data_IF_160636435806
#
_entry.id   IF_160636435806
#
_cell.length_a   1.000
_cell.length_b   1.000
_cell.length_c   1.000
_cell.angle_alpha   90.00
_cell.angle_beta   90.00
_cell.angle_gamma   90.00
#
_symmetry.space_group_name_H-M   'P 1'
#
loop_
_entity.id
_entity.type
_entity.pdbx_description
1 polymer ?
#
# COMPACT_ATOMS: atom_id res chain seq x y z
N UNK A 1 -16.27 19.31 -16.45
CA UNK A 1 -15.25 18.75 -15.84
C UNK A 1 -15.02 17.85 -14.80
N UNK A 2 -15.25 16.63 -14.00
CA UNK A 2 -14.87 15.89 -13.10
C UNK A 2 -13.14 16.25 -12.01
N UNK A 3 -13.24 17.10 -11.40
CA UNK A 3 -11.32 17.03 -11.33
C UNK A 3 -10.99 15.90 -10.49
N UNK A 4 -10.58 14.99 -11.36
CA UNK A 4 -10.43 13.38 -11.26
C UNK A 4 -8.61 13.61 -10.42
N UNK A 5 -7.98 14.86 -10.47
CA UNK A 5 -6.57 15.11 -10.33
C UNK A 5 -6.57 15.14 -8.43
N UNK A 6 -7.79 15.72 -7.69
CA UNK A 6 -8.11 15.98 -6.39
C UNK A 6 -7.67 15.11 -5.60
N UNK A 7 -9.23 13.82 -6.48
CA UNK A 7 -9.76 12.44 -5.69
C UNK A 7 -8.46 11.60 -5.73
N UNK A 8 -7.39 11.65 -6.80
CA UNK A 8 -6.40 10.24 -6.37
C UNK A 8 -5.60 10.82 -5.49
N UNK A 9 -5.14 12.18 -4.86
CA UNK A 9 -4.48 12.15 -4.34
C UNK A 9 -5.19 12.19 -2.93
N UNK A 10 -6.55 11.92 -2.18
CA UNK A 10 -7.42 12.20 -1.53
C UNK A 10 -7.48 10.31 -0.95
N UNK A 11 -7.36 9.67 -2.42
CA UNK A 11 -7.52 8.37 -1.96
C UNK A 11 -6.42 7.73 -1.63
N UNK A 12 -5.31 8.40 -2.09
CA UNK A 12 -3.68 8.07 -1.74
C UNK A 12 -3.55 7.94 0.02
N UNK A 13 -3.86 9.40 0.00
CA UNK A 13 -3.92 10.29 1.53
C UNK A 13 -4.74 9.33 2.36
N UNK A 14 -5.97 8.71 2.37
CA UNK A 14 -6.64 8.09 3.03
C UNK A 14 -5.94 6.60 3.38
N UNK A 15 -5.59 6.03 2.31
CA UNK A 15 -4.65 4.80 2.74
C UNK A 15 -3.52 5.02 4.00
N UNK A 16 -3.01 5.98 3.48
CA UNK A 16 -1.76 6.08 4.06
C UNK A 16 -1.90 6.58 5.38
N UNK A 17 -3.25 7.62 5.31
CA UNK A 17 -3.76 7.74 7.33
C UNK A 17 -3.64 7.04 8.02
N UNK A 18 -4.37 5.50 7.60
CA UNK A 18 -4.96 4.34 8.08
C UNK A 18 -3.59 3.51 8.74
N UNK A 19 -2.66 3.41 7.53
CA UNK A 19 -1.68 2.92 7.94
C UNK A 19 -1.14 3.76 8.96
N UNK A 20 -0.79 4.52 8.93
CA UNK A 20 0.08 5.36 9.70
C UNK A 20 -0.54 5.39 11.26
N UNK A 21 -1.61 5.40 11.07
CA UNK A 21 -2.49 4.87 12.95
C UNK A 21 -2.52 3.44 13.12
N UNK A 22 -2.71 2.49 12.05
CA UNK A 22 -2.57 1.17 11.89
C UNK A 22 -0.71 0.66 12.40
N UNK A 23 -0.09 1.54 12.12
CA UNK A 23 1.49 1.20 11.87
C UNK A 23 2.11 1.63 13.90
N UNK A 24 1.37 2.69 13.77
CA UNK A 24 1.90 2.69 15.65
C UNK A 24 1.10 1.45 16.49
N UNK A 25 0.03 1.13 16.43
CA UNK A 25 -0.98 0.06 16.85
C UNK A 25 -0.21 -1.32 16.87
N UNK A 26 0.03 -1.52 15.45
CA UNK A 26 1.23 -2.84 15.38
C UNK A 26 2.13 -2.50 16.60
N UNK A 27 3.21 -1.78 16.08
CA UNK A 27 3.82 -1.37 16.96
C UNK A 27 4.35 -1.79 18.38
N UNK A 28 3.25 -1.14 18.89
CA UNK A 28 2.81 -1.34 20.15
C UNK A 28 2.40 -2.78 20.51
N UNK A 29 1.29 -3.36 19.84
CA UNK A 29 0.94 -4.76 20.01
C UNK A 29 2.34 -5.13 20.08
N UNK A 30 3.21 -5.54 18.92
CA UNK A 30 4.29 -6.13 19.07
C UNK A 30 5.30 -6.40 20.64
N UNK A 31 5.78 -4.96 20.54
CA UNK A 31 6.23 -4.65 22.03
C UNK A 31 5.85 -5.73 23.22
N UNK A 32 4.46 -5.18 23.33
CA UNK A 32 4.02 -6.17 24.53
C UNK A 32 3.21 -7.64 24.61
N UNK A 33 4.01 -8.08 23.26
CA UNK A 33 3.55 -9.33 22.66
C UNK A 33 2.03 -9.71 22.80
N UNK A 34 1.01 -8.41 22.43
CA UNK A 34 -0.22 -8.64 22.45
C UNK A 34 -1.09 -9.62 21.35
N UNK A 35 -1.97 -10.10 21.59
CA UNK A 35 -2.54 -11.19 21.04
C UNK A 35 -3.23 -10.42 19.97
N UNK A 36 -3.90 -8.85 19.96
CA UNK A 36 -4.20 -7.87 19.33
C UNK A 36 -3.23 -7.77 17.75
N UNK A 37 -1.74 -8.35 17.95
CA UNK A 37 -1.13 -8.05 16.66
C UNK A 37 -1.38 -8.21 15.29
N UNK A 38 -1.95 -9.64 15.51
CA UNK A 38 -2.57 -10.48 14.40
C UNK A 38 -3.90 -9.73 13.48
N UNK A 39 -5.00 -9.47 14.03
CA UNK A 39 -6.24 -8.95 13.62
C UNK A 39 -5.62 -7.01 12.95
N UNK A 40 -4.72 -6.35 13.67
CA UNK A 40 -3.90 -5.32 13.17
C UNK A 40 -2.81 -5.46 12.14
N UNK A 41 -2.42 -6.63 12.23
CA UNK A 41 -1.70 -7.08 10.71
C UNK A 41 -2.36 -7.17 9.54
N UNK A 42 -3.99 -8.20 9.88
CA UNK A 42 -4.56 -8.13 8.83
C UNK A 42 -5.22 -6.93 8.03
N UNK A 43 -5.71 -6.44 8.98
CA UNK A 43 -6.19 -4.81 8.81
C UNK A 43 -5.44 -4.27 8.02
N UNK A 44 -4.08 -3.86 8.82
CA UNK A 44 -3.22 -2.98 7.29
C UNK A 44 -2.79 -3.88 6.10
N UNK A 45 -2.56 -5.44 6.52
CA UNK A 45 -2.43 -6.45 4.53
C UNK A 45 -3.50 -5.93 4.25
N UNK A 46 -4.90 -5.62 4.45
CA UNK A 46 -6.34 -5.73 3.59
C UNK A 46 -6.21 -4.13 2.84
N UNK A 47 -6.15 -3.56 4.05
CA UNK A 47 -6.19 -1.90 3.95
C UNK A 47 -4.65 -1.45 2.52
N UNK A 48 -3.64 -2.16 2.67
CA UNK A 48 -2.54 -2.35 1.59
C UNK A 48 -2.61 -3.04 0.25
N UNK A 49 -3.66 -3.77 0.40
CA UNK A 49 -4.21 -4.52 -1.08
C UNK A 49 -5.25 -3.70 -1.37
N UNK A 50 -6.30 -3.04 -0.47
CA UNK A 50 -7.27 -2.14 -1.23
C UNK A 50 -6.09 -0.94 -2.52
N UNK A 51 -5.68 -0.58 -1.56
CA UNK A 51 -4.58 0.92 -1.99
C UNK A 51 -3.90 -0.03 -3.08
N UNK A 52 -3.42 -0.73 -3.69
CA UNK A 52 -2.82 -1.11 -4.58
C UNK A 52 -4.10 -1.63 -5.66
N UNK A 53 -5.09 -2.38 -5.27
CA UNK A 53 -5.96 -1.98 -6.09
C UNK A 53 -6.70 -0.77 -6.98
N UNK A 54 -6.91 0.14 -5.93
CA UNK A 54 -7.31 1.50 -5.93
C UNK A 54 -6.42 2.30 -7.40
N UNK A 55 -5.45 1.96 -7.49
CA UNK A 55 -4.18 2.63 -8.80
C UNK A 55 -3.82 1.72 -9.46
N UNK A 56 -4.73 0.56 -9.93
CA UNK A 56 -4.74 -0.38 -11.28
C UNK A 56 -5.24 0.53 -12.00
N UNK A 57 -4.05 1.12 -12.81
CA UNK A 57 -4.68 2.06 -14.79
C UNK A 57 -5.59 0.59 -15.60
N UNK A 58 -6.48 0.57 -15.79
CA UNK A 58 -6.84 -0.40 -16.28
C UNK A 58 -7.22 0.64 -18.16
N UNK A 59 -5.65 0.55 -18.69
CA UNK A 59 -6.01 0.88 -20.41
C UNK A 59 -5.21 -0.16 -21.06
N UNK A 60 -6.06 -1.34 -21.49
CA UNK A 60 -5.87 -2.00 -22.45
C UNK A 60 -5.14 -2.11 -23.52
N UNK A 61 -4.13 -1.86 -23.44
CA UNK A 61 -3.12 -1.72 -25.21
C UNK A 61 -2.24 -3.17 -25.17
N UNK A 62 -2.61 -4.21 -25.63
CA UNK A 62 -2.37 -5.22 -26.51
C UNK A 62 -0.73 -5.62 -25.54
N UNK A 63 -0.27 -5.28 -24.56
CA UNK A 63 1.09 -5.32 -24.30
C UNK A 63 0.80 -4.77 -22.78
N UNK A 64 0.58 -6.47 -21.40
CA UNK A 64 0.72 -6.42 -20.26
C UNK A 64 2.00 -5.27 -20.10
N UNK A 65 1.25 -4.34 -19.83
CA UNK A 65 2.18 -2.66 -19.56
C UNK A 65 1.85 -2.99 -18.05
N UNK A 66 3.03 -3.57 -17.13
CA UNK A 66 2.34 -3.58 -15.99
C UNK A 66 3.40 -1.90 -15.24
N UNK A 67 3.88 -0.90 -16.11
CA UNK A 67 4.14 -0.15 -15.57
C UNK A 67 3.28 1.06 -14.83
N UNK A 68 2.23 0.82 -14.32
CA UNK A 68 1.37 1.32 -14.31
C UNK A 68 0.73 0.97 -12.81
N UNK A 69 1.15 -0.17 -12.55
CA UNK A 69 0.95 -0.71 -10.87
C UNK A 69 1.45 0.17 -10.12
N UNK A 70 1.01 0.58 -8.63
CA UNK A 70 2.18 0.81 -7.91
C UNK A 70 2.42 -0.31 -6.81
N UNK A 71 2.46 -1.68 -7.53
CA UNK A 71 2.76 -3.10 -6.65
C UNK A 71 4.16 -2.89 -6.51
N UNK A 72 4.72 -2.57 -5.67
CA UNK A 72 6.40 -3.13 -4.98
C UNK A 72 7.11 -4.25 -5.98
N UNK A 73 8.38 -3.92 -5.73
CA UNK A 73 9.20 -5.62 -6.10
C UNK A 73 8.93 -7.09 -5.54
N UNK A 74 8.56 -7.84 -6.17
CA UNK A 74 7.97 -8.97 -5.59
C UNK A 74 7.01 -8.71 -4.05
N UNK A 75 6.28 -8.07 -4.49
CA UNK A 75 4.98 -7.28 -3.62
C UNK A 75 4.23 -8.48 -3.33
N UNK A 76 3.70 -9.31 -4.23
CA UNK A 76 3.07 -10.26 -4.09
C UNK A 76 4.00 -11.66 -2.95
N UNK A 77 4.90 -11.72 -3.30
CA UNK A 77 5.58 -13.19 -2.35
C UNK A 77 6.14 -12.28 -1.18
N UNK A 78 6.33 -11.29 -0.72
CA UNK A 78 6.59 -10.68 0.32
C UNK A 78 4.95 -10.39 1.39
N UNK A 79 3.93 -9.99 0.74
CA UNK A 79 2.59 -10.23 1.18
C UNK A 79 2.13 -11.31 1.74
N UNK A 80 2.48 -12.39 0.84
CA UNK A 80 2.10 -13.76 1.47
C UNK A 80 3.29 -14.25 2.55
N UNK A 81 4.69 -14.12 2.50
CA UNK A 81 5.66 -14.20 3.52
C UNK A 81 4.62 -13.43 5.00
N UNK A 82 4.52 -11.88 4.95
CA UNK A 82 4.26 -11.59 6.03
C UNK A 82 2.84 -11.99 6.95
N UNK A 83 1.62 -12.69 5.75
CA UNK A 83 0.47 -13.52 6.25
C UNK A 83 1.07 -14.77 7.26
N UNK A 84 2.23 -15.24 6.50
CA UNK A 84 2.40 -16.05 7.46
C UNK A 84 3.21 -16.33 8.85
N UNK A 85 3.30 -15.11 8.85
CA UNK A 85 3.98 -14.87 10.13
C UNK A 85 3.61 -13.39 10.69
N UNK A 86 2.70 -13.27 10.91
CA UNK A 86 1.69 -12.07 11.27
C UNK A 86 2.07 -11.82 12.67
N UNK A 87 2.67 -12.30 13.63
CA UNK A 87 2.83 -12.28 15.27
C UNK A 87 4.21 -11.50 15.22
N UNK A 88 5.33 -11.68 14.18
CA UNK A 88 6.51 -11.03 14.22
C UNK A 88 7.05 -9.94 13.67
N UNK A 89 8.00 -9.71 14.52
CA UNK A 89 8.76 -8.13 14.11
C UNK A 89 8.79 -8.02 12.71
N UNK A 90 10.15 -8.77 12.07
CA UNK A 90 10.11 -8.81 10.50
C UNK A 90 9.05 -8.72 9.40
N UNK A 91 8.02 -9.33 10.10
CA UNK A 91 6.80 -8.86 9.27
C UNK A 91 6.20 -7.86 8.90
N UNK A 92 6.32 -7.33 10.73
CA UNK A 92 5.75 -5.74 10.21
C UNK A 92 6.88 -5.14 9.33
N UNK A 93 8.30 -5.15 9.67
CA UNK A 93 8.66 -4.14 8.67
C UNK A 93 9.15 -4.54 7.14
N UNK A 94 8.72 -5.30 6.94
CA UNK A 94 8.65 -5.80 5.95
C UNK A 94 6.94 -5.28 5.36
N UNK A 95 5.73 -5.42 5.76
CA UNK A 95 4.79 -4.57 5.35
C UNK A 95 5.21 -3.07 5.43
N UNK A 96 5.86 -2.58 6.41
CA UNK A 96 6.38 -0.85 6.58
C UNK A 96 7.05 -0.85 4.87
N UNK A 97 8.06 -1.64 4.97
CA UNK A 97 8.82 -1.48 3.71
C UNK A 97 7.67 -1.57 2.31
N UNK A 98 6.71 -2.41 2.36
CA UNK A 98 5.86 -2.70 1.36
C UNK A 98 5.47 -1.17 0.98
N UNK A 99 4.54 -0.77 2.36
CA UNK A 99 4.04 0.69 2.32
C UNK A 99 4.50 2.16 2.11
N UNK A 100 5.90 1.49 1.98
CA UNK A 100 6.59 2.81 1.96
C UNK A 100 7.09 2.92 0.24
N UNK A 101 7.79 1.98 -0.58
CA UNK A 101 7.67 1.69 -1.50
C UNK A 101 5.97 1.87 -3.09
N UNK A 102 5.42 1.04 -2.21
CA UNK A 102 3.83 2.13 -2.68
C UNK A 102 4.02 3.12 -2.81
N UNK A 103 4.07 3.74 -1.76
CA UNK A 103 3.54 5.17 -1.49
C UNK A 103 4.77 6.15 -2.36
N UNK A 104 5.55 5.64 -2.72
CA UNK A 104 6.59 6.35 -3.90
C UNK A 104 6.64 6.12 -5.05
N UNK A 105 5.95 5.21 -5.20
CA UNK A 105 5.42 4.43 -6.71
C UNK A 105 4.20 5.39 -7.30
N UNK A 106 3.17 5.32 -6.12
CA UNK A 106 1.92 6.21 -6.74
C UNK A 106 2.13 7.38 -6.00
N UNK A 107 2.90 8.48 -5.49
CA UNK A 107 3.51 9.70 -5.59
C UNK A 107 4.07 10.24 -7.48
N UNK A 108 5.12 9.17 -7.41
CA UNK A 108 5.99 8.93 -9.24
C UNK A 108 5.20 9.33 -10.28
N UNK A 109 3.36 7.98 -9.78
CA UNK A 109 2.46 8.32 -11.01
C UNK A 109 1.89 9.42 -10.85
N UNK A 110 1.47 10.04 -10.13
CA UNK A 110 0.46 11.00 -9.85
C UNK A 110 1.17 12.42 -10.31
N UNK A 111 2.29 12.54 -10.04
CA UNK A 111 3.35 13.72 -10.46
C UNK A 111 3.47 13.35 -12.33
N UNK A 112 3.92 12.29 -12.75
CA UNK A 112 3.96 11.76 -14.30
C UNK A 112 2.53 12.17 -14.98
N UNK A 113 1.35 11.83 -14.65
CA UNK A 113 0.02 12.29 -15.01
C UNK A 113 0.19 13.70 -14.65
N UNK A 114 0.54 14.43 -13.77
CA UNK A 114 0.22 16.23 -13.78
C UNK A 114 1.18 17.25 -14.57
N UNK A 115 2.28 16.50 -15.37
CA UNK A 115 3.24 16.84 -16.44
C UNK A 115 2.33 16.41 -18.01
N UNK A 116 1.78 15.57 -17.64
CA UNK A 116 1.51 14.72 -19.29
C UNK A 116 0.36 15.20 -19.45
N UNK A 117 -0.72 16.50 -19.16
CA UNK A 117 -2.26 16.88 -18.90
C UNK A 117 -1.60 18.29 -19.05
N UNK A 118 -0.83 18.87 -19.25
CA UNK A 118 -0.46 20.37 -19.59
C UNK A 118 -0.02 20.40 -20.94
#
# INVERSE_FOLDING_TARGET
>A
MLNYKNRDHEVLNSYWDKWLGLSDEIAAALKQKDRKVVPLMETAINNYSEMLSSFVFIEPTAVEDTSQAIEPLNGHERLLFIREKMNREFAYIQLKALYSEAQKKAVSLLARNMIKSR
#
